data_IF_070630122507
#
_entry.id   IF_070630122507
#
_cell.length_a   1.000
_cell.length_b   1.000
_cell.length_c   1.000
_cell.angle_alpha   90.00
_cell.angle_beta   90.00
_cell.angle_gamma   90.00
#
_symmetry.space_group_name_H-M   'P 1'
#
loop_
_entity.id
_entity.type
_entity.pdbx_description
1 polymer ?
#
# COMPACT_ATOMS: atom_id res chain seq x y z
N UNK A 1 -7.96 15.89 2.87
CA UNK A 1 -6.92 14.63 2.33
C UNK A 1 -6.04 14.19 3.23
N UNK A 2 -5.66 13.49 3.45
CA UNK A 2 -4.88 12.38 4.58
C UNK A 2 -3.54 12.35 3.17
N UNK A 3 -2.13 13.37 3.93
CA UNK A 3 -1.00 12.85 3.38
C UNK A 3 -0.40 11.42 3.34
N UNK A 4 0.57 11.48 2.51
CA UNK A 4 1.35 10.06 2.50
C UNK A 4 2.66 10.33 2.53
N UNK A 5 3.43 9.67 3.19
CA UNK A 5 4.37 9.84 3.97
C UNK A 5 5.35 8.53 3.45
N UNK A 6 6.83 8.45 2.90
CA UNK A 6 7.56 7.54 2.52
C UNK A 6 8.36 7.07 3.41
N UNK A 7 8.78 5.74 3.38
CA UNK A 7 9.94 4.91 4.21
C UNK A 7 11.26 5.73 3.89
N UNK A 8 12.02 6.44 4.79
CA UNK A 8 13.38 7.08 4.23
C UNK A 8 15.08 6.06 4.85
N UNK A 9 14.76 5.13 5.95
CA UNK A 9 15.09 4.47 6.09
C UNK A 9 15.46 2.56 5.59
N UNK A 10 16.43 2.33 5.16
CA UNK A 10 16.39 0.96 4.21
C UNK A 10 16.38 0.29 5.53
N UNK A 11 16.82 -0.04 6.86
CA UNK A 11 16.25 -0.74 8.32
C UNK A 11 14.82 -0.71 8.43
N UNK A 12 13.98 0.50 8.15
CA UNK A 12 12.74 0.24 8.53
C UNK A 12 11.94 -0.44 7.28
N UNK A 13 12.62 0.03 5.89
CA UNK A 13 11.80 -1.16 4.65
C UNK A 13 11.70 -2.65 5.16
N UNK A 14 13.51 -3.36 5.47
CA UNK A 14 14.03 -4.21 5.64
C UNK A 14 12.99 -5.22 6.70
N UNK A 15 13.00 -4.24 7.76
CA UNK A 15 12.05 -5.07 8.92
C UNK A 15 10.44 -5.14 9.00
N UNK A 16 9.77 -4.61 7.82
CA UNK A 16 8.71 -4.33 7.11
C UNK A 16 8.78 -5.90 6.61
N UNK A 17 9.69 -5.67 5.28
CA UNK A 17 9.28 -6.77 4.82
C UNK A 17 9.45 -8.37 5.33
N UNK A 18 9.74 -8.47 6.76
CA UNK A 18 10.06 -9.47 7.24
C UNK A 18 8.69 -9.85 7.89
N UNK A 19 7.60 -9.47 8.17
CA UNK A 19 6.35 -9.08 8.71
C UNK A 19 5.35 -10.15 8.02
N UNK A 20 3.97 -9.19 8.18
CA UNK A 20 2.91 -10.05 7.36
C UNK A 20 2.25 -9.57 5.86
N UNK A 21 2.37 -9.93 4.49
CA UNK A 21 2.11 -9.51 3.38
C UNK A 21 0.97 -10.22 3.23
N UNK A 22 0.14 -9.40 1.60
CA UNK A 22 -1.37 -9.58 1.60
C UNK A 22 -0.78 -9.71 0.03
N UNK A 23 -0.86 -11.09 -1.02
CA UNK A 23 -0.56 -11.01 -2.26
C UNK A 23 -1.95 -11.10 -3.17
N UNK A 24 -1.92 -9.82 -3.66
CA UNK A 24 -3.04 -9.76 -4.93
C UNK A 24 -2.15 -9.96 -6.39
N UNK A 25 -3.59 -10.14 -7.43
CA UNK A 25 -3.37 -10.03 -8.93
C UNK A 25 -2.24 -8.80 -9.17
N UNK A 26 -2.52 -7.65 -8.32
CA UNK A 26 -2.29 -6.22 -8.90
C UNK A 26 -0.75 -6.26 -8.02
N UNK A 27 -0.84 -6.66 -7.21
CA UNK A 27 0.58 -5.93 -5.89
C UNK A 27 0.25 -6.77 -4.56
N UNK A 28 1.55 -6.82 -4.06
CA UNK A 28 1.70 -7.44 -2.97
C UNK A 28 1.98 -6.09 -2.06
N UNK A 29 1.34 -6.70 -0.85
CA UNK A 29 1.37 -5.20 0.43
C UNK A 29 2.20 -5.82 1.71
N UNK A 30 2.99 -5.15 2.04
CA UNK A 30 3.99 -5.33 3.61
C UNK A 30 3.68 -4.83 4.68
N UNK A 31 3.17 -4.94 5.74
CA UNK A 31 2.49 -3.98 6.54
C UNK A 31 2.87 -4.90 7.91
N UNK A 32 2.82 -3.40 8.71
CA UNK A 32 3.37 -3.84 10.38
C UNK A 32 3.23 -2.60 10.89
N UNK A 33 2.72 -2.82 12.19
CA UNK A 33 2.59 -1.84 13.32
C UNK A 33 3.29 -0.38 13.27
N UNK A 34 2.70 0.95 13.26
CA UNK A 34 3.56 1.96 13.37
C UNK A 34 4.60 1.76 14.44
N UNK A 35 6.02 2.22 14.62
CA UNK A 35 6.84 2.40 15.32
C UNK A 35 7.17 3.95 16.06
N UNK A 36 6.58 4.80 15.63
CA UNK A 36 5.94 5.68 16.66
C UNK A 36 5.04 5.91 16.51
N UNK A 37 4.27 7.09 17.54
CA UNK A 37 3.14 7.27 17.90
C UNK A 37 3.04 8.93 17.19
N UNK A 38 3.20 8.53 15.57
CA UNK A 38 2.45 9.39 14.82
C UNK A 38 1.23 9.95 15.24
N UNK A 39 0.22 10.03 15.79
CA UNK A 39 -0.82 10.37 15.61
C UNK A 39 -1.99 10.31 14.67
N UNK A 40 -1.93 9.46 14.10
CA UNK A 40 -2.48 9.11 12.72
C UNK A 40 -2.26 10.45 11.36
N UNK A 41 -1.35 11.03 11.80
CA UNK A 41 -1.43 12.27 10.73
C UNK A 41 -1.33 12.15 9.20
N UNK A 42 -0.65 10.96 9.25
CA UNK A 42 0.05 10.84 7.57
C UNK A 42 -0.36 8.84 7.49
N UNK A 43 -0.77 8.73 6.18
CA UNK A 43 -0.65 7.15 5.88
C UNK A 43 1.12 6.84 5.88
N UNK A 44 1.74 6.24 6.52
CA UNK A 44 2.92 5.53 5.78
C UNK A 44 2.97 4.73 4.57
N UNK A 45 3.19 5.22 3.49
CA UNK A 45 3.13 3.91 2.70
C UNK A 45 4.28 4.20 1.69
N UNK A 46 4.66 3.21 1.16
CA UNK A 46 5.54 3.69 -0.13
C UNK A 46 5.34 2.10 -1.47
N UNK A 47 5.66 2.51 -2.43
CA UNK A 47 5.25 2.01 -3.65
C UNK A 47 6.63 1.61 -4.04
N UNK A 48 6.60 0.61 -4.67
CA UNK A 48 8.12 -0.31 -5.07
C UNK A 48 7.21 -0.70 -6.44
N UNK A 49 8.55 -0.33 -7.11
CA UNK A 49 8.46 -1.03 -8.59
C UNK A 49 9.64 -1.61 -8.90
N UNK A 50 10.02 -2.85 -8.89
CA UNK A 50 11.11 -3.94 -9.31
C UNK A 50 11.78 -3.59 -10.92
N UNK A 51 12.56 -3.59 -11.25
CA UNK A 51 13.52 -3.13 -12.43
C UNK A 51 12.79 -4.16 -13.75
N UNK A 52 12.31 -5.22 -12.91
CA UNK A 52 11.57 -6.80 -13.96
C UNK A 52 9.93 -6.20 -14.41
N UNK A 53 9.47 -5.40 -13.51
CA UNK A 53 7.92 -4.88 -14.01
C UNK A 53 8.04 -4.03 -15.39
N UNK A 54 9.51 -3.31 -15.95
CA UNK A 54 9.12 -2.93 -16.61
C UNK A 54 10.38 -1.25 -16.68
N UNK A 55 10.27 -0.80 -17.57
CA UNK A 55 10.92 0.64 -17.89
C UNK A 55 10.53 1.62 -17.10
N UNK A 56 11.51 2.43 -17.19
CA UNK A 56 10.89 3.77 -16.19
C UNK A 56 9.82 4.70 -16.06
N UNK A 57 9.08 4.80 -17.67
CA UNK A 57 7.90 4.70 -18.06
C UNK A 57 6.77 3.99 -17.73
N UNK A 58 6.91 2.87 -17.71
CA UNK A 58 5.92 2.22 -17.30
C UNK A 58 6.28 1.93 -15.83
N UNK A 59 7.04 1.86 -14.83
CA UNK A 59 6.95 1.59 -13.72
C UNK A 59 6.25 3.16 -12.85
N UNK A 60 6.45 4.27 -13.77
CA UNK A 60 5.45 5.25 -12.86
C UNK A 60 4.24 5.36 -13.00
N UNK A 61 3.89 4.76 -14.55
CA UNK A 61 2.15 4.80 -14.66
C UNK A 61 1.87 3.66 -14.01
N UNK A 62 2.24 2.83 -13.31
CA UNK A 62 1.82 1.81 -12.36
C UNK A 62 1.71 2.45 -11.21
N UNK A 63 2.97 2.80 -10.69
CA UNK A 63 3.13 4.04 -9.57
C UNK A 63 2.12 4.19 -8.91
N UNK A 64 1.75 5.42 -10.25
CA UNK A 64 0.39 6.66 -10.27
C UNK A 64 -0.74 6.20 -9.98
N UNK A 65 -1.43 5.11 -11.01
CA UNK A 65 -2.23 4.29 -10.78
C UNK A 65 -2.73 3.81 -9.17
N UNK A 66 -1.71 2.82 -8.72
CA UNK A 66 -1.60 1.75 -7.53
C UNK A 66 -1.87 3.41 -6.51
N UNK A 67 -0.96 4.63 -6.45
CA UNK A 67 -1.18 5.68 -5.46
C UNK A 67 -2.51 6.18 -5.64
N UNK A 68 -2.97 6.35 -6.74
CA UNK A 68 -3.78 7.22 -7.09
C UNK A 68 -5.47 6.35 -6.34
N UNK A 69 -5.41 4.85 -6.92
CA UNK A 69 -6.49 4.09 -6.09
C UNK A 69 -6.47 4.32 -4.55
N UNK A 70 -5.41 4.51 -3.84
CA UNK A 70 -5.03 4.19 -2.69
C UNK A 70 -5.44 5.50 -1.61
N UNK A 71 -5.34 6.48 -2.68
CA UNK A 71 -5.75 8.14 -2.33
C UNK A 71 -6.98 8.11 -2.66
N UNK A 72 -7.88 7.59 -2.84
CA UNK A 72 -9.14 7.54 -3.43
C UNK A 72 -9.91 6.62 -2.29
N UNK A 73 -9.15 5.56 -2.10
CA UNK A 73 -10.37 4.75 -0.95
C UNK A 73 -9.97 5.21 0.32
N UNK A 74 -8.58 6.13 0.96
CA UNK A 74 -8.40 6.63 1.71
C UNK A 74 -9.64 7.86 1.78
N UNK A 75 -10.21 9.00 0.93
CA UNK A 75 -10.67 9.78 0.85
C UNK A 75 -12.16 9.33 0.67
N UNK A 76 -12.39 8.42 0.17
CA UNK A 76 -13.96 7.85 0.08
C UNK A 76 -14.75 7.13 1.32
N UNK A 77 -13.83 6.13 1.48
CA UNK A 77 -13.88 4.69 2.42
C UNK A 77 -13.71 4.68 3.77
N UNK A 78 -12.79 5.56 4.00
CA UNK A 78 -11.82 5.56 5.14
C UNK A 78 -11.74 3.92 5.48
N UNK A 79 -10.83 3.25 4.95
CA UNK A 79 -11.07 1.59 4.68
C UNK A 79 -9.67 1.15 5.27
N UNK A 80 -8.69 2.29 5.37
CA UNK A 80 -7.09 1.83 5.56
C UNK A 80 -6.74 2.75 7.16
N UNK A 81 -6.27 1.80 7.55
CA UNK A 81 -5.89 2.25 8.88
C UNK A 81 -4.34 2.21 9.27
N UNK A 82 -4.37 3.47 9.26
CA UNK A 82 -3.71 4.23 10.32
C UNK A 82 -2.31 4.16 10.89
N UNK A 83 -2.52 3.04 11.78
CA UNK A 83 -1.87 2.64 12.60
C UNK A 83 -0.98 1.98 11.92
N UNK A 84 -1.19 1.26 10.91
CA UNK A 84 0.15 0.32 10.03
C UNK A 84 0.83 0.67 8.98
N UNK A 85 2.38 0.50 8.61
CA UNK A 85 3.32 0.98 7.72
C UNK A 85 2.87 0.14 6.82
N UNK A 86 3.36 0.83 5.36
CA UNK A 86 2.71 -0.51 3.97
C UNK A 86 3.66 0.02 2.95
N UNK A 87 4.28 -1.01 2.35
CA UNK A 87 5.01 -1.28 1.45
C UNK A 87 4.17 -1.69 0.43
N UNK A 88 4.17 -1.58 -0.50
CA UNK A 88 3.28 -1.79 -1.86
C UNK A 88 4.35 -2.20 -3.17
N UNK A 89 4.50 -3.52 -3.74
CA UNK A 89 5.01 -3.29 -4.52
C UNK A 89 4.53 -3.89 -5.71
N UNK A 90 4.12 -3.02 -6.85
CA UNK A 90 3.08 -3.30 -7.76
C UNK A 90 3.99 -4.45 -8.92
N UNK A 91 2.91 -4.87 -9.34
CA UNK A 91 2.98 -5.76 -10.79
C UNK A 91 3.31 -5.47 -12.03
N UNK A 92 3.43 -5.47 -13.45
CA UNK A 92 3.35 -5.37 -14.61
C UNK A 92 1.91 -5.27 -15.03
N UNK A 93 0.85 -5.46 -14.48
CA UNK A 93 -0.60 -6.17 -15.11
C UNK A 93 -1.29 -4.80 -14.63
N UNK A 94 -0.90 -3.94 -14.38
CA UNK A 94 -1.38 -2.62 -13.25
C UNK A 94 -1.54 -1.64 -14.55
N UNK A 95 -0.40 -2.24 -15.28
CA UNK A 95 -0.02 -0.89 -16.62
C UNK A 95 -1.07 -1.25 -17.40
N UNK A 96 -1.54 -2.15 -17.83
CA UNK A 96 -2.73 -2.54 -19.13
C UNK A 96 -4.28 -2.67 -18.57
N UNK A 97 -4.37 -2.76 -17.31
CA UNK A 97 -5.67 -3.54 -16.96
C UNK A 97 -6.60 -2.20 -16.34
N UNK A 98 -7.71 -2.09 -16.40
CA UNK A 98 -8.60 -1.22 -15.89
C UNK A 98 -8.70 -0.81 -14.93
N UNK A 99 -8.61 0.79 -14.26
CA UNK A 99 -8.68 1.22 -13.21
C UNK A 99 -9.43 0.92 -11.97
N UNK A 100 -11.06 0.24 -12.35
CA UNK A 100 -11.60 -0.27 -11.68
C UNK A 100 -11.48 -1.65 -10.99
N UNK A 101 -10.62 -2.11 -12.03
CA UNK A 101 -10.30 -3.80 -11.39
C UNK A 101 -9.34 -3.07 -10.29
N UNK A 102 -8.47 -2.36 -10.06
CA UNK A 102 -7.08 -2.10 -9.31
C UNK A 102 -7.58 -1.47 -8.74
N UNK A 103 -8.57 -0.52 -8.24
CA UNK A 103 -9.16 0.16 -7.29
C UNK A 103 -10.14 -1.13 -6.32
N UNK A 104 -10.67 -1.56 -7.13
CA UNK A 104 -11.34 -3.15 -5.96
C UNK A 104 -10.38 -4.03 -5.30
N UNK A 105 -9.65 -4.01 -5.97
CA UNK A 105 -8.20 -4.89 -5.40
C UNK A 105 -7.51 -4.37 -4.02
N UNK A 106 -7.51 -2.56 -4.56
CA UNK A 106 -6.46 -2.14 -3.11
C UNK A 106 -7.71 -2.30 -2.49
N UNK A 107 -9.20 -1.83 -2.42
CA UNK A 107 -10.29 -1.35 -1.31
C UNK A 107 -10.18 -2.89 -0.79
N UNK A 108 -10.17 -4.11 -1.46
CA UNK A 108 -10.41 -5.66 -0.60
C UNK A 108 -9.17 -5.45 0.63
N UNK A 109 -7.82 -5.53 -0.17
CA UNK A 109 -7.14 -5.69 0.53
C UNK A 109 -6.32 -4.93 1.87
N UNK A 110 -6.58 -3.69 1.64
CA UNK A 110 -6.63 -2.56 3.25
C UNK A 110 -7.74 -3.05 4.14
N UNK A 111 -8.85 -3.27 2.82
CA UNK A 111 -10.19 -3.82 4.46
C UNK A 111 -10.13 -4.90 4.99
N UNK A 112 -8.68 -5.93 4.48
CA UNK A 112 -8.94 -7.32 5.05
C UNK A 112 -7.52 -6.87 5.86
N UNK A 113 -6.37 -6.13 5.83
CA UNK A 113 -5.57 -5.35 6.90
C UNK A 113 -6.06 -4.79 8.26
N UNK A 114 -6.67 -4.06 7.89
CA UNK A 114 -8.18 -3.37 8.82
C UNK A 114 -8.59 -4.46 9.65
N UNK A 115 -9.23 -5.48 9.35
CA UNK A 115 -10.07 -6.51 9.93
C UNK A 115 -9.04 -7.30 10.83
N UNK A 116 -7.74 -7.54 10.06
CA UNK A 116 -6.79 -8.25 11.08
C UNK A 116 -6.25 -7.46 12.41
N UNK A 117 -6.25 -6.11 12.10
CA UNK A 117 -6.13 -5.17 13.24
C UNK A 117 -7.32 -5.09 14.33
N UNK A 118 -8.62 -4.71 13.70
CA UNK A 118 -9.69 -5.47 14.35
C UNK A 118 -9.36 -7.04 15.33
N UNK A 119 -8.85 -7.96 15.15
CA UNK A 119 -9.13 -9.06 15.38
C UNK A 119 -8.18 -8.92 16.21
N UNK A 120 -7.07 -8.73 16.49
CA UNK A 120 -6.17 -8.64 17.73
C UNK A 120 -5.92 -7.97 18.72
N UNK A 121 -7.71 -6.87 19.01
CA UNK A 121 -7.68 -6.15 19.71
C UNK A 121 -9.16 -6.66 20.67
N UNK A 122 -9.72 -7.49 20.04
CA UNK A 122 -11.06 -8.16 20.45
C UNK A 122 -10.16 -9.60 21.47
#
# INVERSE_FOLDING_TARGET
MIKFKSLNRSKDFLKILKKKRINTKYFTVYFDKNFKNDFNKYLNISFVMKKNVGNAVIRNKIKRKLKYAVQKISKEEKSIDLNYTYIVFGKNNVYKDKFENILNEVSEAFNKIKQIGNKLWN
#
